data_IF_430004862940
#
_entry.id   IF_430004862940
#
_cell.length_a   1.000
_cell.length_b   1.000
_cell.length_c   1.000
_cell.angle_alpha   90.00
_cell.angle_beta   90.00
_cell.angle_gamma   90.00
#
_symmetry.space_group_name_H-M   'P 1'
#
loop_
_entity.id
_entity.type
_entity.pdbx_description
1 polymer ?
#
# COMPACT_ATOMS: atom_id res chain seq x y z
N UNK A 1 -2.78 -1.56 6.31
CA UNK A 1 -3.37 -0.30 7.33
C UNK A 1 -4.83 -0.97 8.30
N UNK A 2 -4.77 -0.42 8.83
CA UNK A 2 -6.26 -0.94 9.79
C UNK A 2 -6.14 -0.14 11.52
N UNK A 3 -7.35 -0.08 12.36
CA UNK A 3 -7.57 0.28 13.77
C UNK A 3 -6.57 -0.54 14.06
N UNK A 4 -6.36 0.63 15.61
CA UNK A 4 -5.42 -0.14 16.27
C UNK A 4 -5.62 -1.35 17.83
N UNK A 5 -7.31 -0.50 17.61
CA UNK A 5 -8.16 -1.88 18.49
C UNK A 5 -8.51 -3.31 17.25
N UNK A 6 -8.41 -3.32 16.43
CA UNK A 6 -8.64 -4.54 15.33
C UNK A 6 -8.05 -5.53 16.00
N UNK A 7 -8.19 -7.13 16.38
CA UNK A 7 -7.58 -8.78 16.02
C UNK A 7 -6.66 -8.32 15.55
N UNK A 8 -6.35 -7.65 14.30
CA UNK A 8 -5.01 -7.86 13.26
C UNK A 8 -4.17 -7.01 13.92
N UNK A 9 -4.39 -5.89 14.23
CA UNK A 9 -3.46 -4.66 15.33
C UNK A 9 -2.49 -5.80 15.99
N UNK A 10 -3.08 -6.87 16.76
CA UNK A 10 -2.07 -7.63 17.40
C UNK A 10 -0.96 -8.44 16.66
N UNK A 11 -1.32 -8.34 16.14
CA UNK A 11 -0.11 -9.30 15.16
C UNK A 11 1.08 -8.52 14.29
N UNK A 12 2.39 -8.85 14.54
CA UNK A 12 3.59 -7.94 14.03
C UNK A 12 3.38 -8.11 12.66
N UNK A 13 3.02 -9.05 12.01
CA UNK A 13 2.76 -9.35 10.55
C UNK A 13 1.64 -9.77 10.32
N UNK A 14 1.35 -9.36 8.76
CA UNK A 14 -0.36 -10.12 8.20
C UNK A 14 0.36 -10.75 7.03
N UNK A 15 -0.09 -12.20 7.07
CA UNK A 15 -0.20 -13.01 6.29
C UNK A 15 -1.61 -13.64 5.37
N UNK A 16 -1.31 -14.07 4.31
CA UNK A 16 -2.62 -14.15 3.71
C UNK A 16 -3.87 -14.76 4.46
N UNK A 17 -3.65 -15.68 5.46
CA UNK A 17 -4.47 -16.54 6.13
C UNK A 17 -5.27 -15.92 6.77
N UNK A 18 -4.37 -14.47 7.49
CA UNK A 18 -5.48 -13.63 8.60
C UNK A 18 -6.56 -12.87 7.98
N UNK A 19 -6.27 -12.85 6.36
CA UNK A 19 -7.27 -11.60 6.15
C UNK A 19 -8.22 -12.48 4.88
N UNK A 20 -8.42 -13.50 4.99
CA UNK A 20 -8.93 -13.95 3.77
C UNK A 20 -10.06 -13.57 3.72
N UNK A 21 -10.93 -13.58 5.14
CA UNK A 21 -12.57 -13.79 5.22
C UNK A 21 -12.68 -12.02 5.82
N UNK A 22 -11.67 -11.52 5.72
CA UNK A 22 -12.39 -9.84 6.43
C UNK A 22 -12.32 -8.47 5.15
N UNK A 23 -12.91 -7.92 5.30
CA UNK A 23 -13.71 -6.55 4.42
C UNK A 23 -12.23 -5.85 4.10
N UNK A 24 -12.02 -5.92 2.59
CA UNK A 24 -10.76 -5.50 2.31
C UNK A 24 -10.54 -3.99 1.03
N UNK A 25 -10.14 -3.10 1.20
CA UNK A 25 -10.03 -2.13 0.18
C UNK A 25 -9.11 -1.98 -0.16
N UNK A 26 -8.49 -2.12 -1.65
CA UNK A 26 -7.83 -2.07 -2.41
C UNK A 26 -7.14 -0.90 -3.19
N UNK A 27 -5.97 -0.94 -3.90
CA UNK A 27 -5.83 0.81 -4.66
C UNK A 27 -6.73 -0.26 -6.09
N UNK A 28 -7.01 0.57 -6.80
CA UNK A 28 -7.57 -0.01 -8.11
C UNK A 28 -6.47 -0.39 -8.97
N UNK A 29 -5.36 0.31 -9.04
CA UNK A 29 -4.17 -0.13 -9.74
C UNK A 29 -3.94 -1.50 -9.39
N UNK A 30 -3.74 -1.98 -8.26
CA UNK A 30 -3.45 -2.98 -7.67
C UNK A 30 -4.54 -4.36 -8.32
N UNK A 31 -5.61 -3.81 -8.04
CA UNK A 31 -6.84 -4.77 -8.46
C UNK A 31 -6.48 -5.47 -10.07
N UNK A 32 -6.47 -3.78 -10.71
CA UNK A 32 -6.34 -4.53 -12.14
C UNK A 32 -5.23 -4.92 -12.71
N UNK A 33 -3.96 -4.51 -12.08
CA UNK A 33 -2.80 -5.46 -12.04
C UNK A 33 -2.48 -6.96 -11.75
N UNK A 34 -3.13 -7.48 -11.03
CA UNK A 34 -3.11 -8.76 -10.35
C UNK A 34 -1.71 -8.85 -9.51
N UNK A 35 -0.78 -7.76 -9.13
CA UNK A 35 0.22 -7.62 -8.38
C UNK A 35 0.63 -8.00 -7.01
N UNK A 36 -0.75 -8.03 -6.41
CA UNK A 36 -1.12 -8.89 -5.14
C UNK A 36 -1.47 -10.35 -5.59
N UNK A 37 -1.83 -10.92 -6.66
CA UNK A 37 -2.67 -12.27 -6.58
C UNK A 37 -1.39 -13.16 -6.07
N UNK A 38 -0.29 -13.13 -6.91
CA UNK A 38 0.91 -13.78 -6.38
C UNK A 38 1.17 -13.90 -4.66
N UNK A 39 0.91 -12.92 -4.00
CA UNK A 39 0.90 -13.06 -2.39
C UNK A 39 -0.23 -13.53 -2.02
N UNK A 40 -1.30 -13.40 -2.31
CA UNK A 40 -2.04 -13.95 -1.86
C UNK A 40 -2.76 -15.31 -1.84
N UNK A 41 -1.65 -15.76 -2.58
CA UNK A 41 -1.91 -17.07 -3.62
C UNK A 41 -3.26 -17.42 -3.80
N UNK A 42 -3.92 -18.84 -3.59
CA UNK A 42 -5.13 -19.65 -3.32
C UNK A 42 -6.33 -18.79 -3.04
N UNK A 43 -5.66 -18.05 -2.00
CA UNK A 43 -7.24 -17.05 -1.27
C UNK A 43 -7.75 -16.31 -1.92
N UNK A 44 -6.99 -15.43 -3.04
CA UNK A 44 -7.32 -14.62 -4.26
C UNK A 44 -8.24 -14.45 -4.90
N UNK A 45 -8.83 -15.83 -5.33
CA UNK A 45 -10.35 -15.84 -5.56
C UNK A 45 -11.46 -15.71 -4.84
N UNK A 46 -11.27 -15.91 -3.70
CA UNK A 46 -12.11 -15.65 -2.46
C UNK A 46 -12.15 -14.76 -1.36
N UNK A 47 -11.30 -13.65 -1.98
CA UNK A 47 -11.07 -11.87 -0.99
C UNK A 47 -12.18 -11.44 -1.30
N UNK A 48 -12.60 -11.05 0.46
CA UNK A 48 -13.98 -10.09 0.72
C UNK A 48 -13.34 -8.78 -0.02
N UNK A 49 -13.45 -8.45 -1.21
CA UNK A 49 -13.51 -6.81 -1.58
C UNK A 49 -14.16 -6.12 -1.63
N UNK A 50 -14.37 -5.30 -0.61
CA UNK A 50 -15.71 -4.42 -0.19
C UNK A 50 -15.25 -2.97 -1.12
N UNK A 51 -14.71 -2.69 -1.88
CA UNK A 51 -13.95 -1.49 -2.34
C UNK A 51 -12.50 -1.37 -3.15
N UNK A 52 -12.60 -0.29 -3.94
CA UNK A 52 -11.68 0.13 -4.62
C UNK A 52 -11.41 1.26 -4.56
N UNK A 53 -9.99 1.92 -4.59
CA UNK A 53 -9.81 3.38 -4.12
C UNK A 53 -8.79 3.86 -5.09
N UNK A 54 -8.27 5.27 -5.41
CA UNK A 54 -6.68 5.66 -6.29
C UNK A 54 -6.45 6.12 -4.82
N UNK A 55 -6.92 7.09 -3.98
CA UNK A 55 -6.25 8.23 -2.86
C UNK A 55 -6.05 7.26 -1.57
N UNK A 56 -5.26 6.99 -0.92
CA UNK A 56 -5.38 6.75 0.38
C UNK A 56 -5.86 7.22 1.37
N UNK A 57 -6.56 8.49 1.08
CA UNK A 57 -6.77 9.20 2.16
C UNK A 57 -8.46 8.80 2.49
N UNK A 58 -9.47 8.63 1.38
CA UNK A 58 -10.44 8.42 1.67
C UNK A 58 -10.73 6.93 2.49
N UNK A 59 -10.35 5.77 1.84
CA UNK A 59 -10.07 4.74 2.62
C UNK A 59 -9.46 4.38 4.17
N UNK A 60 -8.65 5.52 4.22
CA UNK A 60 -8.34 5.85 5.82
C UNK A 60 -9.32 6.21 6.49
N UNK A 61 -10.05 6.84 6.35
CA UNK A 61 -11.01 7.51 7.26
C UNK A 61 -12.24 6.55 7.25
N UNK A 62 -12.31 5.47 6.29
CA UNK A 62 -13.34 4.29 6.47
C UNK A 62 -12.46 3.81 7.22
N UNK A 63 -11.46 2.94 7.62
CA UNK A 63 -11.07 2.34 8.05
C UNK A 63 -10.40 2.89 9.44
N UNK A 64 -10.36 4.34 10.21
CA UNK A 64 -10.24 4.54 11.19
C UNK A 64 -12.03 4.67 11.61
N UNK A 65 -13.06 4.62 10.88
CA UNK A 65 -14.48 4.46 11.13
C UNK A 65 -15.17 3.21 11.82
N UNK A 66 -14.34 2.00 11.76
CA UNK A 66 -14.44 0.56 12.00
C UNK A 66 -14.41 -0.21 10.99
N UNK A 67 -14.43 0.17 9.48
CA UNK A 67 -14.58 -0.51 8.72
C UNK A 67 -13.70 -0.63 7.51
N UNK A 68 -13.63 -2.26 7.85
CA UNK A 68 -12.68 -3.27 7.34
C UNK A 68 -11.19 -2.80 7.39
N UNK A 69 -9.95 -3.09 6.71
CA UNK A 69 -9.13 -3.12 6.01
C UNK A 69 -8.53 -2.81 4.65
N UNK A 70 -7.59 -1.99 5.25
CA UNK A 70 -6.76 -1.12 3.70
C UNK A 70 -4.91 -2.00 3.52
N UNK A 71 -4.87 -2.43 2.41
CA UNK A 71 -3.89 -2.13 1.36
C UNK A 71 -3.01 -1.77 0.88
N UNK A 72 -1.91 -0.72 1.29
CA UNK A 72 -1.92 0.57 0.94
C UNK A 72 0.09 0.27 1.31
N UNK A 73 1.20 1.36 0.33
CA UNK A 73 2.36 1.03 0.88
C UNK A 73 2.56 1.67 2.28
N UNK A 74 3.61 1.39 2.79
CA UNK A 74 4.12 1.86 3.78
C UNK A 74 4.05 3.50 4.64
N UNK A 75 4.25 4.26 4.88
CA UNK A 75 4.75 5.44 4.96
C UNK A 75 3.77 6.52 4.29
N UNK A 76 2.75 6.19 3.60
CA UNK A 76 1.84 7.36 3.08
C UNK A 76 0.32 8.01 3.87
N UNK A 77 0.16 7.83 4.66
CA UNK A 77 -0.39 7.95 6.04
C UNK A 77 0.21 8.03 6.83
N UNK A 78 -0.22 9.40 7.84
CA UNK A 78 0.76 9.94 9.43
C UNK A 78 -0.06 8.48 9.96
N UNK A 79 0.75 7.37 10.35
CA UNK A 79 0.47 6.53 11.87
C UNK A 79 1.01 6.66 13.24
N UNK A 80 1.56 7.80 13.38
CA UNK A 80 2.44 7.68 14.28
C UNK A 80 1.14 9.17 15.34
N UNK A 81 1.67 9.50 16.18
CA UNK A 81 0.66 10.39 17.25
C UNK A 81 -0.65 9.54 18.06
N UNK A 82 -1.21 10.31 18.10
CA UNK A 82 -2.66 10.54 18.23
C UNK A 82 -3.84 9.89 17.69
N UNK A 83 -2.98 9.29 16.27
CA UNK A 83 -3.69 8.77 15.11
C UNK A 83 -4.47 7.44 15.40
N UNK A 84 -5.83 6.51 15.15
CA UNK A 84 -6.26 5.50 15.56
C UNK A 84 -5.54 4.37 14.87
N UNK A 85 -4.96 4.50 13.86
CA UNK A 85 -4.73 3.50 12.63
C UNK A 85 -2.93 2.94 12.96
N UNK A 86 -3.06 1.72 12.83
CA UNK A 86 -1.59 1.22 12.73
C UNK A 86 -1.27 0.45 11.56
N UNK A 87 0.14 0.81 11.19
CA UNK A 87 0.47 -0.55 9.97
C UNK A 87 1.11 -1.43 10.32
N UNK A 88 0.83 -2.89 9.38
CA UNK A 88 1.71 -4.04 9.86
C UNK A 88 2.06 -4.06 8.37
N UNK A 89 2.97 -4.77 8.28
CA UNK A 89 3.85 -5.41 7.15
C UNK A 89 3.27 -7.14 6.64
N UNK A 90 3.40 -7.40 5.23
CA UNK A 90 3.51 -8.26 5.03
C UNK A 90 4.03 -9.62 5.48
N UNK A 91 3.56 -10.39 5.31
CA UNK A 91 4.67 -11.92 5.51
C UNK A 91 3.93 -12.95 4.72
N UNK A 92 4.40 -13.43 3.39
CA UNK A 92 6.25 -12.77 3.18
C UNK A 92 6.03 -11.22 2.60
N UNK A 93 7.24 -10.96 3.21
CA UNK A 93 7.42 -9.20 2.97
C UNK A 93 7.23 -9.02 1.44
N UNK A 94 6.61 -8.51 1.21
CA UNK A 94 6.10 -7.81 -0.16
C UNK A 94 6.55 -6.17 -0.43
N UNK A 95 7.65 -6.20 -1.09
CA UNK A 95 7.80 -4.59 -1.65
C UNK A 95 7.55 -4.49 -3.03
N UNK A 96 7.79 -3.07 -3.81
CA UNK A 96 8.01 -2.70 -4.99
C UNK A 96 8.96 -1.68 -5.04
N UNK A 97 9.56 -1.86 -6.23
CA UNK A 97 11.02 -0.85 -6.10
C UNK A 97 9.72 0.53 -6.80
N UNK A 98 10.38 1.46 -6.65
CA UNK A 98 10.17 2.96 -7.26
C UNK A 98 11.19 3.22 -8.60
N UNK A 99 10.58 3.34 -9.95
CA UNK A 99 11.32 3.36 -10.84
C UNK A 99 11.07 4.97 -10.80
N UNK A 100 11.92 5.58 -11.46
CA UNK A 100 11.69 7.05 -12.45
C UNK A 100 12.13 7.02 -13.77
N UNK A 101 10.92 7.06 -14.67
CA UNK A 101 11.14 6.05 -16.06
C UNK A 101 11.20 7.83 -17.28
N UNK A 102 11.81 7.49 -17.84
CA UNK A 102 11.85 8.21 -19.31
C UNK A 102 12.04 7.81 -20.85
N UNK A 103 11.85 8.36 -21.92
CA UNK A 103 12.20 7.76 -23.45
C UNK A 103 13.62 7.58 -23.15
N UNK A 104 13.66 6.21 -24.24
CA UNK A 104 15.27 5.87 -24.10
C UNK A 104 16.41 7.04 -24.65
N UNK A 105 15.79 7.97 -25.09
CA UNK A 105 16.53 9.02 -25.83
C UNK A 105 16.26 10.22 -25.52
N UNK A 106 15.79 10.25 -24.48
CA UNK A 106 15.45 11.65 -23.66
C UNK A 106 16.33 12.98 -23.59
N UNK A 107 16.62 13.86 -24.27
CA UNK A 107 17.57 15.23 -23.92
C UNK A 107 16.67 15.71 -23.01
N UNK A 108 17.44 15.39 -21.58
CA UNK A 108 17.21 16.48 -20.41
C UNK A 108 17.98 17.99 -20.61
N UNK A 109 17.10 18.57 -20.46
CA UNK A 109 17.42 20.40 -20.45
C UNK A 109 18.15 20.44 -19.44
N UNK A 110 19.11 21.67 -18.74
CA UNK A 110 20.21 21.85 -17.69
C UNK A 110 19.04 22.16 -16.60
N UNK A 111 17.97 22.70 -16.36
CA UNK A 111 17.02 22.35 -14.78
C UNK A 111 16.52 20.92 -14.89
N UNK A 112 16.29 20.25 -15.66
CA UNK A 112 15.89 18.75 -15.34
C UNK A 112 17.14 17.88 -14.93
N UNK A 113 17.93 17.80 -15.74
CA UNK A 113 19.29 17.28 -15.24
C UNK A 113 19.73 17.93 -13.90
N UNK A 114 19.83 18.56 -13.60
CA UNK A 114 20.03 19.07 -12.05
C UNK A 114 18.80 18.66 -11.41
N UNK A 115 17.40 19.16 -11.61
CA UNK A 115 16.19 18.17 -10.66
C UNK A 115 16.78 16.74 -10.67
N UNK A 116 16.62 15.95 -11.58
CA UNK A 116 17.21 14.50 -11.37
C UNK A 116 18.50 14.28 -10.50
N UNK A 117 19.69 15.18 -10.71
CA UNK A 117 20.79 14.87 -9.94
C UNK A 117 20.17 14.97 -8.41
N UNK A 118 19.70 15.88 -7.86
CA UNK A 118 19.34 16.38 -7.19
C UNK A 118 18.01 14.88 -5.89
N UNK A 119 17.14 14.38 -6.85
CA UNK A 119 16.27 13.80 -6.99
C UNK A 119 17.09 12.16 -6.52
N UNK A 120 18.22 12.33 -7.43
CA UNK A 120 18.60 10.77 -6.86
C UNK A 120 19.99 11.09 -5.89
N UNK A 121 20.20 12.07 -4.78
CA UNK A 121 20.96 11.82 -3.39
C UNK A 121 19.85 11.91 -2.59
N UNK A 122 18.56 12.07 -2.86
CA UNK A 122 17.50 12.20 -1.63
C UNK A 122 16.90 10.91 -1.92
N UNK A 123 16.67 9.75 -3.07
CA UNK A 123 16.15 8.79 -3.05
C UNK A 123 16.33 7.72 -2.72
N UNK A 124 18.03 7.88 -2.91
CA UNK A 124 19.62 6.97 -2.89
C UNK A 124 20.50 7.49 -2.06
#
# INVERSE_FOLDING_TARGET
>A
LMRKDSPLAKLNAITPEDIKDEPIFLAHQQSSANVLSGWFKEYYRNLNVIGSFNLITTPAMIVESGLGYVFTFDKLINTTGDCNLCFRPLEPNFETGFYLVWKKYQIFSRSAKMFLEELQKVLF
#
